data_IF_101638005043
#
_entry.id   IF_101638005043
#
_cell.length_a   1.000
_cell.length_b   1.000
_cell.length_c   1.000
_cell.angle_alpha   90.00
_cell.angle_beta   90.00
_cell.angle_gamma   90.00
#
_symmetry.space_group_name_H-M   'P 1'
#
loop_
_entity.id
_entity.type
_entity.pdbx_description
1 polymer ?
#
# COMPACT_ATOMS: atom_id res chain seq x y z
N UNK A 1 21.68 9.18 -4.94
CA UNK A 1 20.79 8.27 -4.42
C UNK A 1 19.80 7.57 -5.43
N UNK A 2 19.38 6.58 -5.52
CA UNK A 2 18.15 6.00 -6.63
C UNK A 2 17.11 6.45 -5.88
N UNK A 3 15.92 7.16 -6.92
CA UNK A 3 14.50 7.28 -6.26
C UNK A 3 13.93 6.22 -5.93
N UNK A 4 13.21 6.04 -4.62
CA UNK A 4 11.70 5.33 -4.05
C UNK A 4 11.01 5.46 -3.60
N UNK A 5 9.82 4.48 -3.85
CA UNK A 5 8.63 4.92 -3.49
C UNK A 5 8.82 4.52 -1.71
N UNK A 6 7.89 5.98 -1.68
CA UNK A 6 8.01 5.69 0.28
C UNK A 6 7.06 4.74 0.76
N UNK A 7 6.59 4.36 -0.17
CA UNK A 7 5.62 3.42 0.27
C UNK A 7 6.28 1.64 0.03
N UNK A 8 5.88 0.94 -1.51
CA UNK A 8 6.80 0.23 -1.53
C UNK A 8 7.92 -0.19 -1.58
N UNK A 9 9.00 0.71 -1.40
CA UNK A 9 10.57 1.10 -1.90
C UNK A 9 10.80 0.32 -3.11
N UNK A 10 10.06 0.07 -3.84
CA UNK A 10 10.42 0.03 -5.10
C UNK A 10 11.58 0.88 -5.66
N UNK A 11 12.39 0.93 -7.06
CA UNK A 11 13.12 1.33 -7.11
C UNK A 11 13.22 1.99 -8.55
N UNK A 12 12.41 0.76 -9.26
CA UNK A 12 11.87 0.87 -10.89
C UNK A 12 10.62 1.03 -10.64
N UNK A 13 10.45 2.10 -11.89
CA UNK A 13 8.51 2.13 -12.35
C UNK A 13 8.45 2.78 -13.45
N UNK A 14 7.31 2.71 -14.35
CA UNK A 14 7.24 3.31 -15.49
C UNK A 14 6.99 4.67 -14.87
N UNK A 15 6.67 5.45 -14.15
CA UNK A 15 5.86 6.62 -14.49
C UNK A 15 6.16 6.99 -12.49
N UNK A 16 6.98 7.75 -12.01
CA UNK A 16 6.74 8.41 -10.70
C UNK A 16 5.71 9.27 -10.61
N UNK A 17 4.40 9.02 -9.56
CA UNK A 17 3.44 9.68 -9.26
C UNK A 17 3.44 10.79 -8.05
N UNK A 18 2.63 11.63 -7.81
CA UNK A 18 3.01 12.48 -5.96
C UNK A 18 2.14 11.57 -5.93
N UNK A 19 2.80 11.72 -4.16
CA UNK A 19 1.95 10.81 -2.55
C UNK A 19 1.94 12.14 -1.81
N UNK A 20 1.70 11.15 -0.61
CA UNK A 20 1.85 12.28 0.89
C UNK A 20 3.13 12.85 1.28
N UNK A 21 4.33 13.04 0.54
CA UNK A 21 5.73 13.44 0.58
C UNK A 21 5.75 14.28 -0.53
N UNK A 22 4.56 14.40 -1.42
CA UNK A 22 4.94 15.93 -2.56
C UNK A 22 4.92 14.72 -3.97
N UNK A 23 5.77 15.45 -4.63
CA UNK A 23 5.95 15.06 -6.00
C UNK A 23 6.50 14.24 -6.23
N UNK A 24 6.27 13.07 -7.37
CA UNK A 24 7.86 11.64 -7.14
C UNK A 24 7.81 11.09 -6.09
N UNK A 25 7.25 10.98 -5.08
CA UNK A 25 7.40 10.26 -3.53
C UNK A 25 6.42 8.79 -4.03
N UNK A 26 5.52 8.27 -4.63
CA UNK A 26 5.15 7.01 -5.00
C UNK A 26 5.48 6.76 -6.50
N UNK A 27 5.52 5.10 -7.04
CA UNK A 27 5.69 4.61 -7.67
C UNK A 27 4.32 4.27 -8.53
N UNK A 28 4.53 3.94 -9.86
CA UNK A 28 3.15 4.24 -10.52
C UNK A 28 1.86 3.63 -10.14
N UNK A 29 1.96 2.31 -9.51
CA UNK A 29 1.06 1.35 -8.49
C UNK A 29 0.54 2.16 -7.40
N UNK A 30 1.32 2.28 -6.67
CA UNK A 30 0.98 3.09 -5.36
C UNK A 30 0.41 4.32 -5.40
N UNK A 31 1.24 5.21 -6.41
CA UNK A 31 0.21 6.56 -6.57
C UNK A 31 -0.81 6.65 -7.83
N UNK A 32 -1.31 5.74 -8.19
CA UNK A 32 -2.62 5.65 -8.38
C UNK A 32 -3.84 4.98 -7.60
N UNK A 33 -3.38 3.87 -6.85
CA UNK A 33 -3.98 3.61 -5.66
C UNK A 33 -4.31 5.20 -4.98
N UNK A 34 -2.93 5.65 -3.98
CA UNK A 34 -3.23 7.00 -3.58
C UNK A 34 -4.18 8.00 -4.11
N UNK A 35 -3.98 7.86 -5.52
CA UNK A 35 -5.01 9.32 -5.73
C UNK A 35 -6.31 9.04 -5.45
N UNK A 36 -6.79 7.68 -5.65
CA UNK A 36 -8.22 6.84 -5.76
C UNK A 36 -8.43 6.59 -4.03
N UNK A 37 -7.54 6.89 -2.86
CA UNK A 37 -7.96 6.51 -1.22
C UNK A 37 -7.85 5.20 -1.16
N UNK A 38 -7.24 4.55 -2.10
CA UNK A 38 -7.61 2.81 -1.77
C UNK A 38 -5.66 2.56 -1.62
N UNK A 39 -5.10 2.95 -1.08
CA UNK A 39 -3.18 2.89 -0.69
C UNK A 39 -3.68 3.00 1.26
N UNK A 40 -3.78 1.25 0.98
CA UNK A 40 -3.88 0.97 2.04
C UNK A 40 -2.49 0.06 2.47
N UNK A 41 -2.19 0.02 3.97
CA UNK A 41 -0.97 -1.02 4.22
C UNK A 41 -0.66 -2.09 4.04
N UNK A 42 -1.94 -3.15 3.87
CA UNK A 42 -2.13 -4.33 3.10
C UNK A 42 -1.81 -4.49 1.83
N UNK A 43 -2.02 -3.05 0.96
CA UNK A 43 -1.45 -3.30 -0.59
C UNK A 43 -0.06 -3.31 -0.57
N UNK A 44 0.44 -4.07 -1.63
CA UNK A 44 1.82 -3.77 -2.29
C UNK A 44 1.80 -5.07 -3.11
N UNK A 45 2.47 -3.96 -4.76
CA UNK A 45 2.91 -4.75 -5.53
C UNK A 45 3.46 -6.10 -5.35
N UNK A 46 3.08 -7.14 -5.73
CA UNK A 46 4.16 -8.40 -6.21
C UNK A 46 5.70 -8.05 -6.03
N UNK A 47 6.24 -7.12 -6.99
CA UNK A 47 7.35 -7.42 -7.38
C UNK A 47 8.11 -5.85 -6.23
N UNK A 48 7.64 -5.91 -5.15
CA UNK A 48 7.87 -5.12 -4.64
C UNK A 48 9.03 -5.46 -3.29
N UNK A 49 10.05 -5.48 -2.86
CA UNK A 49 11.12 -5.41 -2.40
C UNK A 49 10.68 -5.30 -0.75
N UNK A 50 9.44 -5.14 -0.59
CA UNK A 50 8.94 -5.30 0.93
C UNK A 50 7.38 -6.13 0.80
N UNK A 51 7.43 -6.71 -0.43
CA UNK A 51 6.34 -7.48 -0.37
C UNK A 51 6.22 -8.77 0.87
N UNK A 52 5.42 -9.13 1.81
CA UNK A 52 5.34 -10.17 2.27
C UNK A 52 3.83 -10.65 2.37
N UNK A 53 4.03 -12.00 1.88
CA UNK A 53 2.44 -12.72 1.23
C UNK A 53 1.54 -12.79 2.14
N UNK A 54 2.21 -12.89 3.64
CA UNK A 54 0.94 -13.16 4.24
C UNK A 54 0.29 -11.72 5.18
N UNK A 55 1.48 -10.40 5.03
CA UNK A 55 0.70 -9.28 5.45
C UNK A 55 -0.09 -8.07 4.38
N UNK A 56 0.42 -8.70 2.93
CA UNK A 56 0.42 -7.90 1.38
C UNK A 56 -0.41 -8.54 0.58
N UNK A 57 -1.39 -7.56 -0.25
CA UNK A 57 -1.45 -8.21 -1.20
C UNK A 57 -1.51 -7.34 -2.64
N UNK A 58 -1.61 -8.03 -3.87
CA UNK A 58 -1.49 -6.97 -4.55
C UNK A 58 -2.93 -6.53 -5.20
N UNK A 59 -3.98 -7.54 -4.97
CA UNK A 59 -5.62 -7.66 -5.25
C UNK A 59 -6.33 -6.39 -4.36
N UNK A 60 -7.31 -5.85 -5.09
CA UNK A 60 -8.17 -5.02 -4.06
C UNK A 60 -8.85 -6.00 -3.52
N UNK A 61 -9.66 -6.93 -3.71
CA UNK A 61 -10.63 -7.89 -3.36
C UNK A 61 -9.87 -8.40 -2.01
N UNK A 62 -8.21 -9.03 -2.43
CA UNK A 62 -8.09 -9.58 -0.99
C UNK A 62 -7.45 -8.80 -0.21
N UNK A 63 -7.52 -7.09 -0.48
CA UNK A 63 -6.53 -6.20 0.38
C UNK A 63 -7.97 -6.16 1.62
N UNK A 64 -9.26 -5.42 0.70
CA UNK A 64 -10.73 -5.45 1.36
C UNK A 64 -10.97 -6.82 2.57
N UNK A 65 -10.65 -7.84 1.93
CA UNK A 65 -10.84 -9.33 3.07
C UNK A 65 -9.89 -9.05 4.13
N UNK A 66 -8.46 -8.84 3.67
CA UNK A 66 -7.81 -9.05 4.59
C UNK A 66 -8.07 -8.11 5.59
N UNK A 67 -8.43 -6.71 5.22
CA UNK A 67 -8.82 -5.46 6.31
C UNK A 67 -10.01 -6.01 7.39
N UNK A 68 -11.30 -6.21 6.22
CA UNK A 68 -12.36 -7.00 7.17
C UNK A 68 -12.00 -8.32 8.49
N UNK A 69 -10.96 -8.91 8.16
CA UNK A 69 -10.76 -10.18 9.16
C UNK A 69 -10.00 -9.61 10.24
N UNK A 70 -8.98 -8.45 10.05
CA UNK A 70 -8.35 -7.82 10.88
C UNK A 70 -9.57 -6.83 11.99
N UNK A 71 -10.57 -6.41 10.95
CA UNK A 71 -11.50 -5.71 12.31
C UNK A 71 -12.43 -6.51 12.91
N UNK A 72 -12.48 -7.61 12.68
CA UNK A 72 -13.57 -8.19 13.27
C UNK A 72 -12.99 -9.29 14.46
N UNK A 73 -11.26 -9.41 14.27
CA UNK A 73 -10.20 -9.13 15.49
C UNK A 73 -9.98 -8.34 16.69
N UNK A 74 -11.21 -7.28 16.79
CA UNK A 74 -11.19 -6.43 17.52
C UNK A 74 -12.38 -6.43 18.10
N UNK A 75 -12.30 -6.86 19.50
CA UNK A 75 -13.28 -7.01 20.12
C UNK A 75 -13.90 -5.43 20.71
N UNK A 76 -15.21 -5.57 20.32
CA UNK A 76 -16.00 -4.41 20.83
C UNK A 76 -15.89 -3.90 21.61
N UNK A 77 -15.47 -2.49 21.71
CA UNK A 77 -14.98 -2.09 23.85
C UNK A 77 -13.48 -1.65 24.01
N UNK A 78 -12.46 -0.69 23.12
CA UNK A 78 -11.86 -0.37 23.54
C UNK A 78 -11.92 1.02 23.23
N UNK A 79 -12.90 1.90 23.22
CA UNK A 79 -13.02 3.34 23.42
C UNK A 79 -11.87 3.72 24.97
N UNK A 80 -11.06 4.26 24.99
CA UNK A 80 -10.66 5.27 25.95
C UNK A 80 -11.49 6.87 26.13
#
# INVERSE_FOLDING_TARGET
MPRRCTHCLAQRTPQWRAGPLGPKTLCNACGVRYKSGRLLPEYRPAKSPTFVSYLHSNSHKKVMEMRMTLLSSVPDGQTL
#
